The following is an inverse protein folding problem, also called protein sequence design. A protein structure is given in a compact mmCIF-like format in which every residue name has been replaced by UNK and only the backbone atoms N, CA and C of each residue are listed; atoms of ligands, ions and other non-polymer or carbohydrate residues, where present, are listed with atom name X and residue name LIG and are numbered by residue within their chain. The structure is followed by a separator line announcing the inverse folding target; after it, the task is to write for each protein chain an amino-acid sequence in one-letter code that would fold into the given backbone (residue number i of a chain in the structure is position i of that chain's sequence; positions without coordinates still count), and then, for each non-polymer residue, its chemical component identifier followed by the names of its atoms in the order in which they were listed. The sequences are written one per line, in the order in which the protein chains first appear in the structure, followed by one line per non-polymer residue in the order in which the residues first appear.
data_IF_094238783874
#
_entry.id   IF_094238783874
#
_cell.length_a   1.000
_cell.length_b   1.000
_cell.length_c   1.000
_cell.angle_alpha   90.00
_cell.angle_beta   90.00
_cell.angle_gamma   90.00
#
_symmetry.space_group_name_H-M   'P 1'
#
loop_
_entity.id
_entity.type
_entity.pdbx_description
1 polymer ?
#
# COMPACT_ATOMS: atom_id res chain seq x y z
N UNK A 1 -6.73 13.78 6.26
CA UNK A 1 -6.28 13.72 4.44
C UNK A 1 -6.93 14.67 4.09
N UNK A 2 -6.20 16.18 3.61
CA UNK A 2 -6.74 16.89 3.05
C UNK A 2 -6.83 16.98 1.66
N UNK A 3 -7.37 17.66 0.49
CA UNK A 3 -7.58 17.18 -0.76
C UNK A 3 -6.16 17.79 -1.23
N UNK A 4 -5.01 18.46 -0.79
CA UNK A 4 -4.14 18.95 -1.42
C UNK A 4 -3.03 17.52 -0.95
N UNK A 5 -3.50 17.41 -0.04
CA UNK A 5 -2.66 15.86 0.90
C UNK A 5 -3.05 14.22 -0.11
N UNK A 6 -4.18 14.80 -0.62
CA UNK A 6 -4.61 13.29 -1.83
C UNK A 6 -4.34 13.82 -2.73
N UNK A 7 -4.12 14.38 -3.33
CA UNK A 7 -3.83 14.83 -4.65
C UNK A 7 -2.34 14.67 -4.92
N UNK A 8 -1.57 15.13 -3.99
CA UNK A 8 -0.39 14.93 -3.70
C UNK A 8 0.74 13.30 -3.90
N UNK A 9 -0.70 12.46 -2.97
CA UNK A 9 0.05 10.76 -2.54
C UNK A 9 -0.13 10.33 -4.21
N UNK A 10 -1.30 10.65 -4.64
CA UNK A 10 -1.93 10.02 -5.95
C UNK A 10 -1.11 10.24 -7.53
N UNK A 11 -0.77 11.76 -7.41
CA UNK A 11 0.60 12.13 -8.03
C UNK A 11 1.88 11.78 -8.43
N UNK A 12 2.62 11.45 -6.60
CA UNK A 12 3.95 11.32 -6.35
C UNK A 12 4.08 9.63 -6.35
N UNK A 13 2.47 9.15 -6.34
CA UNK A 13 2.77 6.96 -6.44
C UNK A 13 3.80 6.47 -7.26
N UNK A 14 4.35 5.77 -7.08
CA UNK A 14 5.61 5.11 -7.68
C UNK A 14 5.30 3.17 -6.94
N UNK A 15 4.90 2.73 -8.19
CA UNK A 15 5.45 1.09 -8.45
C UNK A 15 6.32 0.74 -7.29
N UNK A 16 6.59 0.19 -6.34
CA UNK A 16 7.82 -0.20 -5.67
C UNK A 16 7.65 -1.54 -5.86
N UNK A 17 8.79 -1.93 -5.98
CA UNK A 17 9.52 -3.84 -6.47
C UNK A 17 8.91 -4.81 -4.98
N UNK A 18 8.43 -5.54 -5.46
CA UNK A 18 7.36 -6.84 -4.65
C UNK A 18 6.23 -6.09 -4.05
N UNK A 19 5.39 -5.03 -4.35
CA UNK A 19 4.23 -5.03 -4.06
C UNK A 19 3.68 -4.67 -5.54
N UNK A 20 2.30 -4.38 -5.38
CA UNK A 20 1.19 -4.66 -6.18
C UNK A 20 0.97 -3.50 -7.23
N UNK A 21 1.09 -3.14 -8.37
CA UNK A 21 1.01 -2.25 -9.28
C UNK A 21 -0.72 -1.71 -9.29
N UNK A 22 -0.76 -0.57 -8.34
CA UNK A 22 -2.19 0.03 -7.52
C UNK A 22 -1.82 1.41 -8.96
N UNK A 23 -1.24 1.74 -9.81
CA UNK A 23 -0.81 3.54 -10.93
C UNK A 23 -2.81 2.92 -11.28
N UNK A 24 -3.14 2.55 -11.53
CA UNK A 24 -4.41 2.55 -12.22
C UNK A 24 -5.49 2.59 -11.08
N UNK A 25 -6.50 3.82 -11.26
CA UNK A 25 -7.71 3.75 -9.65
C UNK A 25 -8.85 2.86 -10.49
N UNK A 26 -9.11 1.88 -9.26
CA UNK A 26 -10.17 1.36 -9.83
C UNK A 26 -11.85 2.36 -9.95
N UNK A 27 -12.58 2.19 -10.96
CA UNK A 27 -13.91 3.09 -10.56
C UNK A 27 -14.67 2.84 -9.49
N UNK A 28 -14.41 1.51 -8.62
CA UNK A 28 -15.37 1.40 -7.06
C UNK A 28 -14.64 2.51 -6.39
N UNK A 29 -13.60 2.80 -6.21
CA UNK A 29 -12.92 3.57 -5.90
C UNK A 29 -12.95 5.44 -5.35
N UNK A 30 -13.21 6.07 -4.61
CA UNK A 30 -13.20 7.44 -4.11
C UNK A 30 -11.65 7.78 -4.24
N UNK A 31 -11.15 9.07 -4.68
CA UNK A 31 -10.21 9.65 -4.03
C UNK A 31 -9.28 9.99 -3.16
N UNK A 32 -9.88 10.03 -2.22
CA UNK A 32 -9.73 9.83 -0.84
C UNK A 32 -9.77 8.44 -0.70
N UNK A 33 -10.37 7.31 -0.77
CA UNK A 33 -9.88 5.81 -0.66
C UNK A 33 -8.67 5.59 -1.45
N UNK A 34 -8.75 5.74 -2.68
CA UNK A 34 -7.42 5.33 -3.62
C UNK A 34 -6.51 6.10 -2.78
N UNK A 35 -6.20 7.23 -2.34
CA UNK A 35 -5.11 8.15 -1.50
C UNK A 35 -4.53 7.22 -0.62
N UNK A 36 -5.78 6.72 0.30
CA UNK A 36 -5.61 6.44 1.54
C UNK A 36 -4.92 4.53 1.41
N UNK A 37 -4.79 3.70 0.35
CA UNK A 37 -4.22 2.41 0.19
C UNK A 37 -3.23 2.71 -0.93
N UNK A 38 -2.88 3.66 -1.11
CA UNK A 38 -1.78 4.09 -2.39
C UNK A 38 -0.79 4.39 -0.78
N UNK A 39 -1.10 5.16 -0.04
CA UNK A 39 -0.03 5.91 1.31
C UNK A 39 0.11 4.67 1.92
N UNK A 40 -0.52 3.79 2.23
CA UNK A 40 -0.70 2.74 3.20
C UNK A 40 0.90 1.61 2.45
N UNK A 41 -0.13 1.42 0.85
CA UNK A 41 1.19 0.51 0.40
C UNK A 41 2.82 1.27 0.16
N UNK A 42 2.67 2.58 0.29
CA UNK A 42 3.97 3.44 0.52
C UNK A 42 4.87 3.36 1.81
N UNK A 43 3.70 2.74 2.59
CA UNK A 43 4.54 3.14 4.05
C UNK A 43 5.06 1.75 4.67
N UNK A 44 4.08 0.52 3.50
CA UNK A 44 4.87 -0.57 4.04
C UNK A 44 5.62 -1.01 3.07
N UNK A 45 6.19 -0.52 1.83
CA UNK A 45 7.16 -0.44 1.43
C UNK A 45 8.33 0.26 1.86
N UNK A 46 8.35 1.09 2.73
CA UNK A 46 9.42 2.28 3.07
C UNK A 46 9.87 1.13 4.51
N UNK A 47 9.45 0.65 5.21
CA UNK A 47 9.46 -0.32 6.14
C UNK A 47 9.50 -1.64 5.32
N UNK A 48 9.63 -2.08 4.61
CA UNK A 48 10.39 -3.33 4.04
C UNK A 48 11.87 -2.82 3.44
N UNK A 49 12.09 -1.79 3.31
CA UNK A 49 13.74 -1.70 3.54
C UNK A 49 14.59 -1.91 4.77
N UNK A 50 13.82 -1.83 5.74
CA UNK A 50 14.33 -2.21 7.14
C UNK A 50 14.10 -3.40 7.74
N UNK A 51 13.92 -4.56 6.79
CA UNK A 51 13.09 -5.70 7.31
C UNK A 51 13.94 -6.99 7.81
N UNK A 52 15.32 -6.54 7.31
CA UNK A 52 16.34 -7.51 8.26
C UNK A 52 16.55 -7.01 9.72
N UNK A 53 16.81 -5.57 9.60
CA UNK A 53 16.59 -5.13 11.21
C UNK A 53 15.52 -5.28 11.89
N UNK A 54 14.11 -4.92 11.16
CA UNK A 54 12.91 -5.53 12.06
C UNK A 54 12.84 -6.89 12.07
N UNK A 55 12.95 -7.63 12.19
CA UNK A 55 12.88 -9.18 11.90
C UNK A 55 14.28 -9.49 13.20
N UNK A 56 15.13 -9.01 13.01
CA UNK A 56 16.54 -9.55 13.97
C UNK A 56 16.05 -8.54 15.53
N UNK A 57 15.75 -7.42 15.48
CA UNK A 57 16.09 -6.62 16.54
C UNK A 57 14.57 -5.85 16.97
N UNK A 58 13.33 -6.01 16.20
CA UNK A 58 12.18 -5.47 16.82
C UNK A 58 11.04 -6.55 15.86
N UNK A 59 10.99 -7.67 16.13
CA UNK A 59 10.50 -8.64 15.75
C UNK A 59 8.54 -8.64 15.59
N UNK A 60 8.16 -7.97 17.02
CA UNK A 60 6.76 -7.47 17.57
C UNK A 60 6.41 -6.58 16.54
N UNK A 61 6.97 -5.49 15.98
CA UNK A 61 6.92 -4.51 14.87
C UNK A 61 7.02 -5.11 13.70
N UNK A 62 7.51 -6.03 12.77
CA UNK A 62 7.68 -7.12 11.69
C UNK A 62 6.04 -7.93 11.76
N UNK A 63 5.99 -8.61 12.77
CA UNK A 63 4.74 -9.38 12.68
C UNK A 63 3.56 -8.04 12.49
N UNK A 64 3.53 -7.22 13.20
CA UNK A 64 2.35 -6.40 12.97
C UNK A 64 2.59 -5.63 11.55
N UNK A 65 3.44 -5.54 10.82
CA UNK A 65 3.94 -5.26 9.52
C UNK A 65 3.26 -6.18 8.38
N UNK A 66 3.69 -7.48 8.75
CA UNK A 66 2.92 -8.50 8.04
C UNK A 66 1.49 -8.57 8.39
N UNK A 67 0.71 -8.52 9.39
CA UNK A 67 -0.87 -8.30 9.66
C UNK A 67 -1.33 -7.60 8.78
N UNK A 68 -0.90 -6.08 8.64
CA UNK A 68 -1.41 -5.04 8.32
C UNK A 68 -1.03 -5.15 6.56
N UNK A 69 0.19 -5.63 5.51
CA UNK A 69 -0.06 -6.21 4.94
C UNK A 69 -0.85 -7.08 4.42
N UNK A 70 -0.97 -8.27 5.08
CA UNK A 70 -2.14 -9.02 4.89
C UNK A 70 -3.84 -8.08 4.75
N UNK A 71 -4.05 -7.33 5.32
CA UNK A 71 -5.04 -6.90 5.54
C UNK A 71 -5.56 -6.03 3.89
N UNK A 72 -4.17 -5.03 3.82
CA UNK A 72 -3.78 -4.68 2.65
C UNK A 72 -4.61 -5.46 1.43
N UNK A 73 -3.42 -6.71 1.06
CA UNK A 73 -3.76 -7.46 0.29
C UNK A 73 -5.19 -7.62 0.03
N UNK A 74 -6.21 -8.12 0.79
CA UNK A 74 -7.25 -8.21 0.75
C UNK A 74 -8.55 -6.95 0.23
N UNK A 75 -7.84 -5.80 0.25
CA UNK A 75 -8.31 -4.34 0.19
C UNK A 75 -7.80 -4.52 -1.28
N UNK A 76 -6.62 -4.91 -1.42
CA UNK A 76 -6.02 -4.63 -2.98
C UNK A 76 -6.75 -5.93 -3.87
N UNK A 77 -7.11 -7.01 -3.44
CA UNK A 77 -8.07 -7.74 -4.34
C UNK A 77 -9.48 -7.97 -4.64
N UNK A 78 -9.35 -7.32 -3.28
CA UNK A 78 -11.08 -6.27 -3.64
C UNK A 78 -11.60 -5.38 -4.80
N UNK A 79 -10.83 -4.43 -5.29
CA UNK A 79 -10.83 -3.13 -5.78
C UNK A 79 -9.92 -3.78 -7.07
N UNK A 80 -8.89 -4.36 -6.98
CA UNK A 80 -7.96 -4.18 -8.03
C UNK A 80 -8.08 -6.05 -8.59
N UNK A 81 -8.67 -7.00 -7.88
CA UNK A 81 -8.38 -7.96 -8.71
C UNK A 81 -8.40 -8.30 -9.99
N UNK A 82 -9.57 -7.96 -10.40
CA UNK A 82 -10.09 -8.20 -11.88
C UNK A 82 -8.89 -6.92 -12.98
N UNK A 83 -8.03 -5.87 -12.59
CA UNK A 83 -6.90 -5.53 -12.91
C UNK A 83 -5.58 -6.29 -13.15
N UNK A 84 -5.56 -6.86 -11.80
CA UNK A 84 -3.93 -7.43 -11.24
C UNK A 84 -3.85 -9.12 -11.67
N UNK A 85 -5.51 -9.42 -12.00
CA UNK A 85 -5.17 -11.23 -12.67
C UNK A 85 -6.07 -11.34 -13.87
N UNK A 86 -6.08 -10.61 -14.70
CA UNK A 86 -6.37 -10.53 -16.18
C UNK A 86 -4.65 -9.64 -16.86
#
# INVERSE_FOLDING_TARGET
MTDKEVNKIIKEYKVHEGFFDLSKQPKTLNKLEYAKVLNLQNFLAEQNKNREYLQKFNKSQWDKLKEISAQLQGVIFQYWGDIILN
#
